data_IF_027857278082
#
_entry.id   IF_027857278082
#
_cell.length_a   1.000
_cell.length_b   1.000
_cell.length_c   1.000
_cell.angle_alpha   90.00
_cell.angle_beta   90.00
_cell.angle_gamma   90.00
#
_symmetry.space_group_name_H-M   'P 1'
#
loop_
_entity.id
_entity.type
_entity.pdbx_description
1 polymer ?
#
# COMPACT_ATOMS: atom_id res chain seq x y z
N UNK A 1 -5.30 9.81 21.81
CA UNK A 1 -4.97 9.08 23.32
C UNK A 1 -6.24 9.22 24.02
N UNK A 2 -6.84 10.31 24.99
CA UNK A 2 -8.11 10.23 25.67
C UNK A 2 -8.68 8.99 25.20
N UNK A 3 -9.51 8.48 23.62
CA UNK A 3 -10.23 7.85 23.24
C UNK A 3 -9.54 6.14 24.01
N UNK A 4 -8.01 6.05 24.84
CA UNK A 4 -7.20 5.14 24.51
C UNK A 4 -6.72 5.14 26.07
N UNK A 5 -7.18 5.92 27.21
CA UNK A 5 -6.82 6.34 28.11
C UNK A 5 -5.67 6.63 28.79
N UNK A 6 -4.71 7.05 27.33
CA UNK A 6 -3.27 7.30 27.73
C UNK A 6 -3.24 8.97 28.60
N UNK A 7 -2.55 8.75 29.62
CA UNK A 7 -2.71 10.22 30.11
C UNK A 7 -1.01 10.80 29.44
N UNK A 8 -0.47 10.56 29.04
CA UNK A 8 0.42 11.14 28.47
C UNK A 8 1.10 10.24 26.68
N UNK A 9 1.56 11.23 26.04
CA UNK A 9 2.28 10.28 24.61
C UNK A 9 3.69 10.93 24.75
N UNK A 10 4.44 10.26 24.45
CA UNK A 10 6.03 10.92 24.48
C UNK A 10 6.63 11.17 23.23
N UNK A 11 5.55 10.91 22.03
CA UNK A 11 6.21 10.22 20.78
C UNK A 11 4.66 10.51 19.58
N UNK A 12 5.07 11.50 19.15
CA UNK A 12 3.44 11.19 18.25
C UNK A 12 3.69 11.84 17.00
N UNK A 13 3.74 11.39 15.97
CA UNK A 13 4.30 11.21 14.16
C UNK A 13 3.03 11.20 13.77
N UNK A 14 2.67 11.36 12.69
CA UNK A 14 1.59 11.06 11.16
C UNK A 14 2.21 11.52 10.27
N UNK A 15 3.19 10.35 9.84
CA UNK A 15 3.91 10.20 8.29
C UNK A 15 2.67 10.45 7.21
N UNK A 16 3.18 10.51 5.92
CA UNK A 16 2.27 9.88 4.47
C UNK A 16 1.65 9.08 5.15
N UNK A 17 -0.04 8.96 4.22
CA UNK A 17 -0.90 7.71 4.50
C UNK A 17 -0.40 6.34 4.08
N UNK A 18 0.50 5.93 3.93
CA UNK A 18 1.26 4.51 3.62
C UNK A 18 2.19 4.13 4.58
N UNK A 19 1.00 2.88 5.00
CA UNK A 19 1.60 2.33 6.81
C UNK A 19 3.31 2.01 6.76
N UNK A 20 3.85 1.72 5.92
CA UNK A 20 5.15 1.14 5.80
C UNK A 20 6.06 2.21 5.91
N UNK A 21 5.61 3.39 5.99
CA UNK A 21 6.40 4.74 6.25
C UNK A 21 6.40 4.95 7.89
N UNK A 22 5.16 5.01 7.94
CA UNK A 22 5.27 5.04 9.84
C UNK A 22 5.68 3.98 10.51
N UNK A 23 5.78 2.74 9.73
CA UNK A 23 6.30 1.44 10.60
C UNK A 23 7.92 1.76 10.71
N UNK A 24 8.84 2.66 9.73
CA UNK A 24 10.11 2.96 9.52
C UNK A 24 10.07 3.91 11.02
N UNK A 25 9.32 5.08 10.37
CA UNK A 25 9.09 6.12 11.46
C UNK A 25 9.53 5.49 12.89
N UNK A 26 7.50 4.81 13.77
CA UNK A 26 7.94 4.08 14.70
C UNK A 26 9.11 3.42 15.40
N UNK A 27 10.19 2.64 13.96
CA UNK A 27 11.14 1.69 14.41
C UNK A 27 12.26 3.16 14.70
N UNK A 28 12.47 3.72 14.28
CA UNK A 28 13.25 5.46 14.62
C UNK A 28 13.07 5.96 15.72
N UNK A 29 12.06 5.74 15.92
CA UNK A 29 11.41 6.72 17.36
C UNK A 29 12.30 5.68 18.61
N UNK A 30 11.98 4.29 18.08
CA UNK A 30 12.25 3.08 19.53
C UNK A 30 13.44 3.55 19.47
N UNK A 31 14.41 3.24 18.29
CA UNK A 31 15.91 3.08 18.00
C UNK A 31 16.75 4.28 18.78
N UNK A 32 15.98 5.46 18.51
CA UNK A 32 16.48 6.79 18.86
C UNK A 32 16.19 6.83 20.81
N UNK A 33 15.59 6.03 21.13
CA UNK A 33 14.98 6.11 22.51
C UNK A 33 14.00 7.08 22.71
N UNK A 34 13.10 7.67 21.31
CA UNK A 34 12.32 8.69 22.43
C UNK A 34 11.23 8.69 22.44
N UNK A 35 10.67 6.99 22.61
CA UNK A 35 9.94 6.17 23.20
C UNK A 35 9.82 4.59 23.12
N UNK A 36 9.64 3.66 24.10
CA UNK A 36 10.01 2.45 24.31
C UNK A 36 8.45 1.27 23.56
N UNK A 37 7.82 2.22 23.32
CA UNK A 37 6.50 1.41 22.53
C UNK A 37 5.54 2.05 21.86
N UNK A 38 5.28 1.91 20.49
CA UNK A 38 4.85 2.45 19.31
C UNK A 38 3.73 1.82 19.18
N UNK A 39 2.34 2.93 19.15
CA UNK A 39 1.10 2.41 18.89
C UNK A 39 0.84 2.73 17.32
N UNK A 40 1.11 2.21 16.32
CA UNK A 40 0.85 2.23 14.91
C UNK A 40 -0.45 2.07 14.81
N UNK A 41 -1.02 2.70 14.05
CA UNK A 41 -2.57 2.75 13.47
C UNK A 41 -3.13 3.12 12.02
N UNK A 42 -3.66 2.68 11.05
CA UNK A 42 -4.36 3.28 10.62
C UNK A 42 -5.90 2.94 10.51
N UNK A 43 -6.44 4.03 10.17
CA UNK A 43 -8.21 3.87 9.97
C UNK A 43 -8.59 4.47 8.76
N UNK A 44 -9.70 4.08 7.98
CA UNK A 44 -9.73 4.72 6.53
C UNK A 44 -11.43 4.19 6.42
N UNK A 45 -12.36 5.36 6.41
CA UNK A 45 -13.56 5.27 6.25
C UNK A 45 -14.08 5.81 4.67
N UNK A 46 -14.38 5.08 4.18
CA UNK A 46 -14.75 5.49 2.33
C UNK A 46 -16.13 6.41 2.58
N UNK A 47 -15.88 7.68 2.78
CA UNK A 47 -17.77 8.21 2.22
C UNK A 47 -18.13 8.18 1.26
N UNK A 48 -19.44 8.04 1.04
CA UNK A 48 -20.57 7.51 -0.28
C UNK A 48 -19.80 8.71 -1.33
N UNK A 49 -19.83 7.73 -2.36
CA UNK A 49 -19.20 8.64 -3.98
C UNK A 49 -19.96 9.83 -3.75
N UNK A 50 -21.19 9.79 -3.95
CA UNK A 50 -21.82 11.25 -4.11
C UNK A 50 -22.08 11.85 -2.67
N UNK A 51 -21.16 11.93 -1.64
CA UNK A 51 -20.57 12.37 -0.63
C UNK A 51 -20.19 14.23 -1.62
N UNK A 52 -20.82 15.29 -0.99
CA UNK A 52 -20.50 16.41 -1.64
C UNK A 52 -18.99 16.81 -0.37
N UNK A 53 -18.27 16.23 0.83
CA UNK A 53 -17.61 16.23 1.49
C UNK A 53 -16.77 15.61 0.97
N UNK A 54 -16.61 14.46 -0.33
CA UNK A 54 -14.90 13.98 -1.10
C UNK A 54 -14.54 15.19 -1.78
N UNK A 55 -15.30 16.00 -2.07
CA UNK A 55 -14.65 16.95 -3.84
C UNK A 55 -14.34 17.92 -2.78
N UNK A 56 -14.62 18.28 -1.28
CA UNK A 56 -13.43 19.14 -0.35
C UNK A 56 -12.37 18.81 0.42
N UNK A 57 -11.90 17.61 -0.15
CA UNK A 57 -11.56 16.84 0.98
C UNK A 57 -9.96 17.74 0.72
N UNK A 58 -9.32 18.81 1.82
CA UNK A 58 -7.76 19.66 1.33
C UNK A 58 -6.73 18.34 1.48
N UNK A 59 -6.89 17.10 1.36
CA UNK A 59 -5.51 16.59 1.24
C UNK A 59 -5.71 15.87 -0.24
N UNK A 60 -6.67 15.36 -0.97
CA UNK A 60 -7.01 15.21 -2.14
C UNK A 60 -6.36 16.23 -3.09
N UNK A 61 -6.37 17.94 -2.57
CA UNK A 61 -5.88 18.90 -2.85
C UNK A 61 -4.50 19.59 -2.98
N UNK A 62 -3.72 18.44 -2.03
CA UNK A 62 -2.32 18.88 -2.24
C UNK A 62 -1.79 18.05 -3.04
N UNK A 63 -2.21 17.06 -3.21
CA UNK A 63 -1.66 15.86 -3.69
C UNK A 63 -1.60 16.59 -5.17
N UNK A 64 -2.60 17.23 -5.62
CA UNK A 64 -2.66 17.79 -7.38
C UNK A 64 -1.99 19.05 -7.30
N UNK A 65 -0.96 19.53 -6.18
CA UNK A 65 -0.17 20.49 -6.60
C UNK A 65 1.37 19.94 -7.41
N UNK A 66 1.47 19.23 -7.77
CA UNK A 66 2.64 18.61 -8.83
C UNK A 66 2.27 19.87 -9.84
N UNK A 67 3.18 19.92 -10.77
CA UNK A 67 3.71 21.31 -11.51
C UNK A 67 2.66 21.68 -13.05
N UNK A 68 1.77 20.24 -12.55
CA UNK A 68 0.73 20.40 -13.87
C UNK A 68 -0.57 20.78 -13.19
N UNK A 69 -1.64 21.23 -13.24
CA UNK A 69 -3.05 21.35 -13.21
C UNK A 69 -3.46 20.24 -14.20
N UNK A 70 -3.42 18.93 -13.08
CA UNK A 70 -4.27 17.34 -14.12
C UNK A 70 -5.63 18.05 -13.55
N UNK A 71 -6.38 17.98 -15.23
CA UNK A 71 -7.82 18.16 -15.31
C UNK A 71 -8.27 17.08 -14.31
N UNK A 72 -9.68 17.41 -14.14
CA UNK A 72 -10.21 17.02 -12.52
C UNK A 72 -10.74 15.33 -13.38
N UNK A 73 -10.26 15.03 -14.91
CA UNK A 73 -10.45 13.35 -15.33
C UNK A 73 -9.03 13.06 -14.64
N UNK A 74 -8.51 13.23 -14.26
CA UNK A 74 -7.54 12.48 -14.50
C UNK A 74 -6.87 12.13 -12.41
N UNK A 75 -7.52 10.90 -12.52
CA UNK A 75 -7.55 9.94 -11.10
C UNK A 75 -6.62 9.05 -11.44
N UNK A 76 -6.60 8.84 -10.52
CA UNK A 76 -5.37 7.26 -9.64
C UNK A 76 -5.58 6.51 -10.93
N UNK A 77 -7.16 5.70 -11.63
CA UNK A 77 -7.23 5.19 -12.73
C UNK A 77 -6.89 5.17 -14.17
N UNK A 78 -6.49 6.61 -14.19
CA UNK A 78 -5.45 7.56 -15.34
C UNK A 78 -4.37 7.13 -15.38
N UNK A 79 -3.76 7.64 -14.26
CA UNK A 79 -2.30 6.90 -14.36
C UNK A 79 -1.70 5.59 -14.39
N UNK A 80 -2.54 5.02 -13.91
CA UNK A 80 -2.10 3.43 -13.77
C UNK A 80 -2.56 2.84 -15.37
N UNK A 81 -3.62 2.74 -15.23
CA UNK A 81 -4.08 2.64 -17.09
C UNK A 81 -2.89 3.12 -18.34
N UNK A 82 -2.35 4.51 -17.99
CA UNK A 82 -1.29 4.68 -18.59
C UNK A 82 0.14 4.00 -18.94
N UNK A 83 0.44 3.60 -17.30
CA UNK A 83 1.51 2.59 -17.28
C UNK A 83 0.98 1.78 -17.69
N UNK A 84 -0.57 0.80 -17.54
CA UNK A 84 -0.84 -0.78 -17.84
C UNK A 84 -0.38 -0.81 -19.48
N UNK A 85 -1.20 0.42 -19.89
CA UNK A 85 -0.63 0.54 -22.03
C UNK A 85 1.01 0.71 -22.20
N UNK A 86 1.54 1.40 -21.34
CA UNK A 86 2.87 1.27 -21.46
C UNK A 86 3.74 0.11 -21.39
N UNK A 87 3.26 -0.83 -20.62
CA UNK A 87 3.83 -2.30 -20.35
C UNK A 87 3.88 -3.07 -21.22
N UNK A 88 1.95 -3.18 -21.76
CA UNK A 88 1.55 -3.92 -22.17
C UNK A 88 1.86 -3.66 -23.86
N UNK A 89 2.47 -2.32 -24.46
CA UNK A 89 3.10 -1.63 -25.37
C UNK A 89 4.61 -2.59 -25.50
N UNK A 90 5.49 -1.93 -24.48
CA UNK A 90 6.67 -2.38 -24.54
C UNK A 90 7.44 -4.18 -24.15
N UNK A 91 6.47 -4.57 -23.75
CA UNK A 91 6.83 -6.27 -23.72
C UNK A 91 5.74 -6.88 -24.11
N UNK A 92 4.79 -6.61 -24.56
CA UNK A 92 3.74 -7.40 -25.79
C UNK A 92 3.10 -8.68 -24.91
N UNK A 93 2.39 -7.38 -24.00
CA UNK A 93 1.99 -8.42 -22.72
C UNK A 93 0.53 -8.67 -22.88
N UNK A 94 -0.41 -9.35 -22.91
CA UNK A 94 -1.40 -10.01 -23.11
C UNK A 94 -2.42 -9.67 -21.72
N UNK A 95 -3.74 -8.96 -21.66
CA UNK A 95 -3.77 -8.79 -20.78
C UNK A 95 -4.64 -9.72 -19.86
N UNK A 96 -4.91 -10.85 -20.08
CA UNK A 96 -4.83 -12.05 -19.40
C UNK A 96 -3.53 -12.25 -18.46
N UNK A 97 -2.26 -11.89 -18.31
CA UNK A 97 -1.23 -11.60 -17.43
C UNK A 97 -1.88 -10.82 -16.37
N UNK A 98 -2.64 -9.38 -16.62
CA UNK A 98 -3.36 -8.69 -15.22
C UNK A 98 -4.72 -9.90 -14.88
N UNK A 99 -5.36 -10.11 -15.52
CA UNK A 99 -6.11 -11.61 -15.33
C UNK A 99 -5.67 -12.44 -13.91
N UNK A 100 -4.33 -13.15 -14.63
CA UNK A 100 -3.64 -14.08 -13.31
C UNK A 100 -3.99 -13.29 -11.96
N UNK A 101 -3.34 -12.14 -12.16
CA UNK A 101 -3.03 -11.42 -10.86
C UNK A 101 -4.55 -11.81 -10.06
N UNK A 102 -5.62 -10.79 -10.94
CA UNK A 102 -6.92 -11.02 -10.39
C UNK A 102 -7.50 -12.12 -10.22
N UNK A 103 -7.37 -13.22 -10.85
CA UNK A 103 -7.72 -14.92 -10.34
C UNK A 103 -6.77 -14.81 -8.99
N UNK A 104 -5.77 -14.95 -8.81
CA UNK A 104 -5.01 -15.11 -7.56
C UNK A 104 -5.59 -14.71 -6.60
N UNK A 105 -5.28 -13.46 -6.36
CA UNK A 105 -6.16 -13.35 -5.26
C UNK A 105 -7.86 -13.09 -4.91
N UNK A 106 -8.57 -13.32 -5.70
CA UNK A 106 -9.76 -14.07 -5.46
C UNK A 106 -9.55 -15.00 -4.98
N UNK A 107 -8.94 -15.95 -5.48
CA UNK A 107 -8.33 -17.47 -4.81
C UNK A 107 -8.21 -17.76 -3.63
N UNK A 108 -6.98 -16.36 -3.43
CA UNK A 108 -6.52 -16.35 -1.60
C UNK A 108 -7.74 -15.89 -1.00
N UNK A 109 -8.61 -14.93 -1.70
CA UNK A 109 -9.62 -14.31 -0.53
C UNK A 109 -10.70 -15.03 -0.45
N UNK A 110 -10.58 -16.54 -0.78
CA UNK A 110 -11.58 -17.28 -0.60
C UNK A 110 -11.12 -18.31 0.61
N UNK A 111 -10.34 -17.94 1.07
CA UNK A 111 -10.07 -18.65 2.26
C UNK A 111 -10.27 -17.49 3.44
N UNK A 112 -10.65 -16.63 3.16
CA UNK A 112 -10.63 -15.10 4.64
C UNK A 112 -12.03 -14.80 4.54
N UNK A 113 -12.51 -15.16 5.86
CA UNK A 113 -13.79 -14.80 6.26
C UNK A 113 -14.35 -13.34 5.60
N UNK A 114 -13.39 -12.43 5.85
CA UNK A 114 -13.68 -10.97 5.92
C UNK A 114 -13.64 -10.12 4.84
N UNK A 115 -13.00 -11.16 3.89
CA UNK A 115 -12.87 -10.61 2.35
C UNK A 115 -14.37 -10.20 1.54
N UNK A 116 -13.83 -9.10 1.21
CA UNK A 116 -15.06 -8.41 0.62
C UNK A 116 -15.95 -9.18 -0.67
N UNK A 117 -15.20 -9.76 -1.36
CA UNK A 117 -15.25 -10.78 -2.68
C UNK A 117 -14.48 -12.22 -3.02
N UNK A 118 -15.66 -12.98 -2.57
CA UNK A 118 -14.59 -14.06 -2.45
C UNK A 118 -15.42 -15.08 -3.42
N UNK A 119 -16.85 -14.82 -4.29
CA UNK A 119 -17.24 -15.50 -5.64
C UNK A 119 -15.92 -15.76 -6.53
N UNK A 120 -16.22 -16.88 -6.93
CA UNK A 120 -15.17 -17.29 -7.94
C UNK A 120 -14.94 -16.90 -9.06
N UNK A 121 -14.01 -16.38 -9.28
CA UNK A 121 -13.57 -16.02 -10.48
C UNK A 121 -12.80 -16.86 -11.65
N UNK A 122 -13.06 -16.69 -12.94
CA UNK A 122 -12.16 -17.42 -14.43
C UNK A 122 -11.97 -16.26 -15.00
N UNK A 123 -10.83 -16.58 -16.03
CA UNK A 123 -10.65 -15.60 -17.23
C UNK A 123 -11.33 -15.35 -18.10
N UNK A 124 -12.43 -15.73 -18.46
CA UNK A 124 -13.49 -15.45 -19.23
C UNK A 124 -14.33 -14.22 -18.57
N UNK A 125 -14.45 -14.37 -16.96
CA UNK A 125 -15.47 -13.27 -16.62
C UNK A 125 -14.33 -12.05 -16.16
N UNK A 126 -13.18 -12.38 -16.54
CA UNK A 126 -12.00 -11.63 -15.99
C UNK A 126 -12.05 -10.33 -17.43
N UNK A 127 -12.17 -11.18 -18.63
CA UNK A 127 -11.66 -10.86 -19.90
C UNK A 127 -13.57 -9.78 -20.61
N UNK A 128 -14.46 -10.29 -20.05
CA UNK A 128 -15.98 -9.76 -20.11
C UNK A 128 -16.42 -8.60 -19.34
N UNK A 129 -15.18 -8.32 -17.84
CA UNK A 129 -15.71 -7.33 -16.92
C UNK A 129 -15.56 -5.75 -17.47
N UNK A 130 -16.07 -4.88 -17.17
CA UNK A 130 -16.60 -3.59 -17.24
C UNK A 130 -15.41 -3.15 -17.58
N UNK A 131 -15.20 -2.09 -18.08
CA UNK A 131 -13.62 -1.50 -18.82
C UNK A 131 -14.24 -0.17 -17.78
N UNK A 132 -12.74 0.30 -16.68
CA UNK A 132 -12.99 1.71 -16.02
C UNK A 132 -12.42 3.16 -16.65
N UNK A 133 -10.47 1.94 -17.26
CA UNK A 133 -10.26 2.75 -18.04
C UNK A 133 -9.13 1.83 -18.60
N UNK A 134 -9.21 2.07 -19.87
CA UNK A 134 -8.62 0.94 -20.78
C UNK A 134 -6.92 1.35 -20.91
N UNK A 135 -6.50 -0.19 -20.74
CA UNK A 135 -6.59 -1.19 -20.71
C UNK A 135 -7.12 -1.78 -19.02
N UNK A 136 -7.44 -1.62 -18.26
CA UNK A 136 -7.89 -1.90 -16.80
C UNK A 136 -9.11 -1.95 -16.98
N UNK A 137 -9.89 -2.75 -16.29
CA UNK A 137 -11.47 -3.01 -15.69
C UNK A 137 -11.54 -2.81 -14.27
N UNK A 138 -13.00 -3.22 -14.36
CA UNK A 138 -13.22 -3.22 -12.89
C UNK A 138 -12.61 -4.52 -11.70
N UNK A 139 -12.19 -5.16 -12.56
CA UNK A 139 -11.60 -6.41 -11.66
C UNK A 139 -10.01 -6.04 -11.17
N UNK A 140 -9.55 -4.94 -11.73
CA UNK A 140 -8.04 -4.35 -11.63
C UNK A 140 -7.87 -3.56 -10.15
N UNK A 141 -9.33 -2.82 -10.54
CA UNK A 141 -9.17 -1.92 -9.20
C UNK A 141 -9.37 -2.86 -7.56
N UNK A 142 -9.16 -1.95 -6.63
CA UNK A 142 -9.49 -2.31 -5.21
C UNK A 142 -11.16 -1.54 -5.06
N UNK A 143 -11.47 -2.68 -4.07
CA UNK A 143 -12.37 -2.51 -3.60
C UNK A 143 -12.79 -1.39 -2.32
N UNK A 144 -13.79 -0.83 -2.15
CA UNK A 144 -13.92 0.35 -1.50
C UNK A 144 -14.60 -0.23 -0.17
N UNK A 145 -13.45 -0.50 0.87
CA UNK A 145 -13.77 -0.88 2.12
C UNK A 145 -13.38 0.00 3.23
N UNK A 146 -14.54 -0.01 4.42
CA UNK A 146 -14.03 0.86 5.71
C UNK A 146 -12.87 -0.44 6.41
N UNK A 147 -11.60 0.15 7.08
CA UNK A 147 -11.27 -0.78 7.59
C UNK A 147 -10.12 -0.26 8.94
N UNK A 148 -10.05 -0.47 9.97
CA UNK A 148 -8.61 -0.26 11.14
C UNK A 148 -7.61 -1.67 10.54
N UNK A 149 -6.25 -1.13 11.27
CA UNK A 149 -5.15 -1.57 11.41
C UNK A 149 -4.73 -1.19 12.49
N UNK A 150 -4.16 -2.04 13.70
CA UNK A 150 -3.40 -1.57 14.69
C UNK A 150 -1.89 -2.80 14.73
N UNK A 151 -0.58 -2.05 14.85
CA UNK A 151 0.19 -2.57 15.56
C UNK A 151 0.82 -2.21 16.71
N UNK A 152 1.57 -2.68 17.40
CA UNK A 152 2.03 -2.10 19.18
C UNK A 152 3.32 -2.61 18.84
N UNK A 153 4.27 -1.98 18.36
CA UNK A 153 5.64 -2.10 18.49
C UNK A 153 6.70 -2.16 19.03
N UNK A 154 7.60 -2.71 19.46
CA UNK A 154 8.66 -2.57 21.05
C UNK A 154 9.87 -3.18 20.97
N UNK A 155 10.91 -2.86 21.73
CA UNK A 155 12.08 -3.24 21.12
C UNK A 155 11.67 -4.77 21.47
N UNK A 156 12.93 -5.55 20.82
CA UNK A 156 12.75 -7.25 20.73
C UNK A 156 12.95 -7.73 22.06
N UNK A 157 13.61 -7.80 23.06
CA UNK A 157 13.64 -7.97 24.37
C UNK A 157 12.65 -7.86 25.05
N UNK A 158 11.51 -6.79 25.29
CA UNK A 158 10.28 -6.57 25.38
C UNK A 158 9.20 -7.52 25.03
N UNK A 159 9.60 -7.54 23.69
CA UNK A 159 8.54 -8.29 22.93
C UNK A 159 8.44 -9.80 23.53
N UNK A 160 9.39 -10.85 23.55
CA UNK A 160 9.84 -12.04 24.28
C UNK A 160 9.48 -12.02 25.71
N UNK A 161 9.31 -10.96 26.20
CA UNK A 161 8.79 -11.14 27.42
C UNK A 161 7.38 -10.66 27.72
N UNK A 162 6.81 -10.21 26.97
CA UNK A 162 5.38 -9.97 26.54
C UNK A 162 4.52 -11.61 25.80
N UNK A 163 5.17 -11.67 25.12
CA UNK A 163 4.87 -12.68 24.18
C UNK A 163 5.89 -13.79 23.90
N UNK A 164 5.68 -15.41 23.46
CA UNK A 164 6.12 -16.26 23.11
C UNK A 164 6.57 -16.08 21.93
N UNK A 165 5.77 -15.49 20.81
CA UNK A 165 5.76 -15.45 19.49
C UNK A 165 5.58 -14.13 19.16
N UNK A 166 6.64 -13.68 19.03
CA UNK A 166 6.46 -11.77 18.67
C UNK A 166 6.88 -12.14 17.17
N UNK A 167 6.50 -11.09 16.52
CA UNK A 167 6.70 -10.86 15.15
C UNK A 167 7.73 -10.08 14.97
N UNK A 168 8.71 -10.28 14.42
CA UNK A 168 9.86 -9.41 14.34
C UNK A 168 10.38 -8.96 13.05
N UNK A 169 10.37 -7.95 12.79
CA UNK A 169 11.12 -6.81 12.00
C UNK A 169 12.75 -7.15 11.81
N UNK A 170 12.88 -7.83 10.44
CA UNK A 170 14.06 -8.38 10.45
C UNK A 170 14.95 -7.22 9.96
N UNK A 171 14.41 -6.01 9.04
CA UNK A 171 14.84 -5.14 8.18
C UNK A 171 13.58 -4.43 7.41
N UNK A 172 13.81 -3.40 7.18
CA UNK A 172 12.30 -2.43 6.69
C UNK A 172 13.65 -0.87 6.06
N UNK A 173 12.88 -0.62 5.01
CA UNK A 173 13.55 0.61 4.52
C UNK A 173 12.24 1.20 3.41
N UNK A 174 12.60 2.29 3.12
CA UNK A 174 11.85 3.09 1.76
C UNK A 174 12.64 3.71 1.13
N UNK A 175 12.31 3.77 -0.53
CA UNK A 175 13.15 3.98 -1.28
C UNK A 175 12.14 5.05 -2.57
N UNK A 176 13.12 5.94 -3.04
CA UNK A 176 12.62 6.62 -4.12
C UNK A 176 13.25 6.84 -5.28
N UNK A 177 12.66 6.90 -7.06
CA UNK A 177 13.58 7.42 -7.40
C UNK A 177 12.72 8.33 -8.21
N UNK A 178 12.93 9.24 -9.12
CA UNK A 178 12.81 10.50 -9.87
C UNK A 178 11.66 11.06 -8.57
N UNK A 179 10.96 11.83 -9.12
CA UNK A 179 9.57 12.50 -8.51
C UNK A 179 9.06 11.25 -7.19
N UNK A 180 8.09 12.32 -6.29
CA UNK A 180 6.85 11.59 -5.54
C UNK A 180 5.82 10.94 -5.96
N UNK A 181 5.44 11.21 -7.25
CA UNK A 181 4.41 11.42 -8.05
C UNK A 181 4.53 9.96 -8.76
N UNK A 182 3.41 8.76 -8.71
CA UNK A 182 3.16 7.60 -9.42
C UNK A 182 3.11 7.74 -10.44
N UNK A 183 2.33 8.99 -11.27
CA UNK A 183 2.29 9.24 -12.61
C UNK A 183 3.66 9.65 -13.23
N UNK A 184 4.86 9.60 -12.37
CA UNK A 184 6.00 10.76 -13.23
C UNK A 184 7.26 9.63 -13.59
N UNK A 185 6.75 8.02 -12.92
CA UNK A 185 8.35 7.80 -13.00
C UNK A 185 9.00 7.63 -14.25
N UNK A 186 10.29 7.76 -14.65
CA UNK A 186 11.04 7.95 -15.38
C UNK A 186 11.09 6.40 -16.39
N UNK A 187 10.87 5.39 -15.79
CA UNK A 187 11.23 4.01 -16.78
C UNK A 187 10.04 3.15 -15.79
N UNK A 188 9.25 1.93 -16.60
CA UNK A 188 9.12 0.72 -15.99
C UNK A 188 9.89 -0.35 -15.77
N UNK A 189 11.24 -0.32 -15.90
CA UNK A 189 12.34 -0.80 -15.88
C UNK A 189 12.80 -1.03 -14.58
N UNK A 190 13.10 0.44 -14.12
CA UNK A 190 13.57 1.17 -12.84
C UNK A 190 12.31 1.67 -11.99
N UNK A 191 12.09 1.89 -10.78
CA UNK A 191 11.72 2.85 -9.93
C UNK A 191 11.79 2.24 -8.74
N UNK A 192 11.09 3.05 -7.54
CA UNK A 192 11.25 3.53 -6.09
C UNK A 192 11.81 1.48 -5.61
N UNK A 193 10.58 0.93 -6.05
CA UNK A 193 10.86 -0.80 -5.39
C UNK A 193 12.26 -1.36 -5.82
N UNK A 194 13.42 -1.00 -6.94
CA UNK A 194 14.37 -1.49 -7.09
C UNK A 194 15.54 -0.79 -6.24
N UNK A 195 15.50 0.43 -5.79
CA UNK A 195 16.49 1.25 -4.76
C UNK A 195 15.45 0.55 -3.16
N UNK A 196 14.13 0.21 -3.27
CA UNK A 196 13.96 -0.66 -1.84
C UNK A 196 14.73 -1.73 -1.73
N UNK A 197 14.09 -2.75 -2.74
CA UNK A 197 15.23 -4.26 -2.74
C UNK A 197 16.64 -3.93 -2.74
N UNK A 198 17.30 -3.04 -3.39
CA UNK A 198 18.73 -3.24 -3.16
C UNK A 198 19.47 -2.97 -1.69
N UNK A 199 18.27 -2.18 -1.24
CA UNK A 199 18.71 -1.23 0.61
C UNK A 199 18.27 -2.54 1.24
N UNK A 200 17.44 -3.34 1.05
CA UNK A 200 16.73 -4.73 2.15
C UNK A 200 17.81 -5.47 1.91
N UNK A 201 18.85 -5.39 0.43
CA UNK A 201 19.56 -6.49 0.10
C UNK A 201 21.12 -6.53 1.24
N UNK A 202 20.87 -5.06 1.20
CA UNK A 202 22.47 -4.63 1.86
C UNK A 202 22.24 -4.50 3.35
N UNK A 203 20.92 -4.78 3.97
CA UNK A 203 20.44 -4.86 5.56
C UNK A 203 19.99 -6.21 6.11
N UNK A 204 19.68 -6.79 5.18
CA UNK A 204 19.31 -8.30 5.57
C UNK A 204 20.33 -9.40 5.55
N UNK A 205 20.47 -10.20 5.98
CA UNK A 205 21.07 -11.83 5.52
C UNK A 205 20.24 -13.02 5.40
N UNK A 206 18.80 -12.50 4.96
CA UNK A 206 17.80 -13.29 4.67
C UNK A 206 17.57 -12.08 2.77
N UNK A 207 17.10 -13.30 2.16
CA UNK A 207 16.61 -12.92 0.78
C UNK A 207 15.39 -14.02 0.42
N UNK A 208 15.13 -13.61 -1.37
CA UNK A 208 14.13 -13.82 -1.90
C UNK A 208 13.86 -15.59 -1.61
N UNK A 209 14.64 -16.68 -1.92
CA UNK A 209 14.77 -17.68 -1.22
C UNK A 209 14.34 -18.22 -0.04
N UNK A 210 14.57 -17.40 0.98
CA UNK A 210 14.27 -17.04 2.22
C UNK A 210 12.75 -16.99 2.94
N UNK A 211 12.04 -16.31 1.68
CA UNK A 211 10.69 -15.92 1.44
C UNK A 211 9.63 -16.92 1.64
N UNK A 212 8.98 -17.01 2.59
CA UNK A 212 7.58 -18.10 2.70
C UNK A 212 6.70 -17.34 1.64
N UNK A 213 6.12 -16.26 2.12
CA UNK A 213 4.98 -15.40 1.69
C UNK A 213 5.32 -14.06 0.99
N UNK A 214 5.34 -14.11 -0.12
CA UNK A 214 5.23 -12.72 -0.44
C UNK A 214 3.73 -11.71 -0.78
#
# INVERSE_FOLDING_TARGET
>A
SAALGLPQVSHFSSPTPVAVFALVDAMNAIYAGSCDTVLLYFAYTRLPWNSRSAAQDPFRRRHTLGVMPAPESVNAAAAYAAWASRYIHEYDVPREAFGRVALNARAGAKHNPLAAMKAPLNMEGYLGARMIREPLCLLDMDVPVDGADAFVLTRTERARAITKSPIVIHAATVGLVGTNDEDQLPSLARHGQHVVVESLRSKSDLWLEDVDIF
#
